data_IF_594960819209
#
_entry.id   IF_594960819209
#
_cell.length_a   1.000
_cell.length_b   1.000
_cell.length_c   1.000
_cell.angle_alpha   90.00
_cell.angle_beta   90.00
_cell.angle_gamma   90.00
#
_symmetry.space_group_name_H-M   'P 1'
#
loop_
_entity.id
_entity.type
_entity.pdbx_description
1 polymer ?
#
# COMPACT_ATOMS: atom_id res chain seq x y z
N UNK A 1 -14.26 16.71 21.78
CA UNK A 1 -13.66 16.42 21.09
C UNK A 1 -12.24 15.33 21.79
N UNK A 2 -12.25 14.35 20.70
CA UNK A 2 -11.38 13.30 21.82
C UNK A 2 -9.90 13.30 21.05
N UNK A 3 -8.68 13.80 21.13
CA UNK A 3 -7.44 13.52 20.52
C UNK A 3 -7.24 11.94 19.84
N UNK A 4 -6.84 11.67 18.64
CA UNK A 4 -6.51 10.37 18.38
C UNK A 4 -7.79 9.64 17.42
N UNK A 5 -8.87 10.94 17.34
CA UNK A 5 -10.68 10.03 17.23
C UNK A 5 -10.52 10.89 16.26
N UNK A 6 -11.29 10.72 14.76
CA UNK A 6 -12.79 11.48 13.73
C UNK A 6 -13.52 11.85 14.72
N UNK A 7 -14.12 11.43 15.62
CA UNK A 7 -15.04 11.77 16.27
C UNK A 7 -16.23 10.47 16.26
N UNK A 8 -17.68 10.83 16.36
CA UNK A 8 -18.50 9.86 16.81
C UNK A 8 -19.92 10.44 15.14
N UNK A 9 -20.12 9.33 15.30
CA UNK A 9 -20.80 9.05 13.49
C UNK A 9 -22.05 10.18 13.77
N UNK A 10 -22.48 10.49 12.40
CA UNK A 10 -23.64 11.33 12.26
C UNK A 10 -25.09 11.25 12.66
N UNK A 11 -25.96 12.01 13.14
CA UNK A 11 -27.29 11.41 13.31
C UNK A 11 -27.89 10.99 12.13
N UNK A 12 -28.64 9.71 12.58
CA UNK A 12 -29.37 8.29 11.26
C UNK A 12 -28.28 8.03 10.59
N UNK A 13 -26.82 8.09 10.97
CA UNK A 13 -25.86 7.30 10.04
C UNK A 13 -25.74 5.95 10.91
N UNK A 14 -25.26 5.30 10.41
CA UNK A 14 -25.07 3.81 10.98
C UNK A 14 -23.63 3.80 10.53
N UNK A 15 -23.06 3.48 11.69
CA UNK A 15 -21.50 3.12 11.35
C UNK A 15 -20.51 1.73 12.01
N UNK A 16 -20.00 1.06 11.34
CA UNK A 16 -19.26 -0.21 11.64
C UNK A 16 -17.87 -0.83 11.38
N UNK A 17 -17.38 -1.29 11.89
CA UNK A 17 -15.94 -1.78 11.36
C UNK A 17 -16.36 -3.45 10.74
N UNK A 18 -16.42 -3.98 10.02
CA UNK A 18 -16.33 -5.19 9.31
C UNK A 18 -15.12 -6.04 8.96
N UNK A 19 -15.08 -7.41 9.38
CA UNK A 19 -14.33 -7.94 9.12
C UNK A 19 -14.80 -8.47 7.44
N UNK A 20 -13.99 -8.50 6.64
CA UNK A 20 -14.25 -8.88 5.15
C UNK A 20 -13.48 -10.07 4.44
N UNK A 21 -13.65 -10.87 3.98
CA UNK A 21 -13.07 -11.84 3.17
C UNK A 21 -12.12 -10.96 2.33
N UNK A 22 -11.54 -12.57 1.16
CA UNK A 22 -10.62 -11.93 0.26
C UNK A 22 -10.67 -11.43 -1.20
N UNK A 23 -12.36 -11.06 -1.05
CA UNK A 23 -13.53 -10.25 -2.17
C UNK A 23 -13.92 -9.05 -1.54
N UNK A 24 -13.58 -8.89 -0.22
CA UNK A 24 -13.91 -7.03 -0.13
C UNK A 24 -14.78 -7.43 0.97
N UNK A 25 -15.50 -9.00 0.62
CA UNK A 25 -17.40 -9.02 0.93
C UNK A 25 -17.31 -8.65 2.95
N UNK A 26 -18.07 -8.26 3.32
CA UNK A 26 -18.57 -8.40 5.08
C UNK A 26 -18.82 -9.90 5.32
N UNK A 27 -17.75 -10.67 6.10
CA UNK A 27 -18.58 -11.88 6.80
C UNK A 27 -18.61 -11.31 8.31
N UNK A 28 -18.63 -10.48 8.72
CA UNK A 28 -19.13 -10.27 9.79
C UNK A 28 -18.64 -8.91 10.97
N UNK A 29 -19.32 -8.57 11.71
CA UNK A 29 -19.21 -7.31 12.50
C UNK A 29 -17.63 -7.51 13.54
N UNK A 30 -17.02 -6.19 13.53
CA UNK A 30 -15.99 -6.03 14.16
C UNK A 30 -15.90 -6.14 15.95
N UNK A 31 -16.33 -6.79 16.88
CA UNK A 31 -15.92 -6.27 17.80
C UNK A 31 -15.21 -4.65 18.76
N UNK A 32 -15.85 -4.33 19.29
CA UNK A 32 -15.04 -2.70 20.20
C UNK A 32 -13.80 -3.28 20.22
N UNK A 33 -12.76 -1.90 19.53
CA UNK A 33 -11.54 -1.74 19.31
C UNK A 33 -10.88 -3.12 18.35
N UNK A 34 -11.76 -3.63 17.58
CA UNK A 34 -10.70 -4.67 16.39
C UNK A 34 -10.92 -3.92 15.43
N UNK A 35 -9.65 -4.20 14.45
CA UNK A 35 -9.83 -3.04 13.57
C UNK A 35 -10.60 -3.67 11.98
N UNK A 36 -11.13 -3.02 11.59
CA UNK A 36 -11.89 -3.95 10.50
C UNK A 36 -12.10 -2.78 9.17
N UNK A 37 -12.74 -3.39 8.17
CA UNK A 37 -13.19 -1.86 6.77
C UNK A 37 -14.34 -1.59 7.10
N UNK A 38 -14.13 -0.02 7.46
CA UNK A 38 -15.62 0.94 8.30
C UNK A 38 -16.69 0.65 6.90
N UNK A 39 -17.66 0.22 7.24
CA UNK A 39 -18.77 0.23 6.81
C UNK A 39 -19.56 1.70 7.44
N UNK A 40 -20.15 2.40 6.15
CA UNK A 40 -21.39 3.19 6.71
C UNK A 40 -23.15 3.15 5.86
N UNK A 41 -23.73 3.11 6.69
CA UNK A 41 -25.34 2.99 6.17
C UNK A 41 -25.74 4.50 6.53
N UNK A 42 -27.25 4.48 5.91
CA UNK A 42 -28.03 5.72 6.17
C UNK A 42 -28.33 6.57 4.72
N UNK A 43 -29.04 7.65 4.93
CA UNK A 43 -29.46 8.77 4.07
C UNK A 43 -29.12 9.10 3.17
N UNK A 44 -27.64 9.62 3.42
CA UNK A 44 -26.45 10.04 3.14
C UNK A 44 -25.78 8.97 2.00
N UNK A 45 -25.87 8.66 1.98
CA UNK A 45 -25.28 7.26 1.09
C UNK A 45 -25.89 6.96 -0.67
N UNK A 46 -24.65 7.27 -1.31
CA UNK A 46 -25.10 7.15 -3.08
C UNK A 46 -25.88 5.89 -3.22
N UNK A 47 -26.50 5.88 -4.44
CA UNK A 47 -27.18 4.37 -4.40
C UNK A 47 -26.08 3.75 -5.33
N UNK A 48 -24.57 4.27 -5.44
CA UNK A 48 -23.72 3.75 -6.64
C UNK A 48 -23.38 4.41 -7.76
N UNK A 49 -22.50 4.03 -8.22
CA UNK A 49 -21.82 4.88 -9.37
C UNK A 49 -22.46 5.09 -10.68
N UNK A 50 -22.64 5.90 -12.18
CA UNK A 50 -23.43 5.63 -13.46
C UNK A 50 -22.92 3.91 -13.98
N UNK A 51 -21.12 4.10 -13.89
CA UNK A 51 -20.81 2.76 -14.43
C UNK A 51 -20.99 1.63 -13.62
N UNK A 52 -21.44 0.89 -14.24
CA UNK A 52 -21.47 -0.84 -13.61
C UNK A 52 -20.30 -1.22 -13.12
N UNK A 53 -18.84 -1.25 -13.98
CA UNK A 53 -17.73 -1.27 -13.59
C UNK A 53 -17.30 -0.92 -12.11
N UNK A 54 -17.83 0.58 -11.92
CA UNK A 54 -17.11 1.29 -11.06
C UNK A 54 -17.88 0.49 -9.88
N UNK A 55 -18.88 -0.01 -9.34
CA UNK A 55 -19.55 -0.40 -8.24
C UNK A 55 -19.25 -1.46 -7.88
N UNK A 56 -18.38 -1.96 -8.47
CA UNK A 56 -17.49 -3.51 -8.07
C UNK A 56 -16.88 -3.69 -6.64
N UNK A 57 -17.38 -3.83 -5.57
CA UNK A 57 -16.57 -4.18 -4.20
C UNK A 57 -16.76 -3.07 -3.53
N UNK A 58 -17.77 -1.90 -3.86
CA UNK A 58 -18.19 -0.97 -2.95
C UNK A 58 -19.29 -0.96 -2.26
N UNK A 59 -19.63 -2.25 -1.74
CA UNK A 59 -20.26 -2.97 -0.89
C UNK A 59 -20.10 -3.90 -0.13
N UNK A 60 -19.96 -3.66 1.37
CA UNK A 60 -19.52 -4.11 2.14
C UNK A 60 -20.52 -5.71 2.36
N UNK A 61 -21.74 -5.02 2.59
CA UNK A 61 -22.96 -5.67 2.69
C UNK A 61 -24.12 -4.67 2.07
N UNK A 62 -25.53 -5.63 1.90
CA UNK A 62 -26.65 -4.78 1.16
C UNK A 62 -26.91 -3.37 2.65
N UNK A 63 -26.69 -2.34 1.19
CA UNK A 63 -26.64 -0.83 2.20
C UNK A 63 -25.87 -0.55 2.82
N UNK A 64 -24.77 -1.10 3.12
CA UNK A 64 -23.58 -0.96 4.06
C UNK A 64 -22.66 -0.36 2.67
N UNK A 65 -21.95 1.40 2.25
CA UNK A 65 -20.78 1.41 1.68
C UNK A 65 -19.71 0.91 2.48
N UNK A 66 -18.68 0.49 1.24
CA UNK A 66 -17.48 -0.13 1.85
C UNK A 66 -16.61 1.72 1.64
N UNK A 67 -16.44 1.75 2.57
CA UNK A 67 -15.17 3.25 2.54
C UNK A 67 -13.87 3.40 2.23
N UNK A 68 -13.30 1.90 1.95
CA UNK A 68 -11.99 1.51 1.80
C UNK A 68 -10.85 2.19 3.13
N UNK A 69 -11.51 2.54 4.35
CA UNK A 69 -10.88 3.12 5.37
C UNK A 69 -10.80 1.70 6.11
N UNK A 70 -9.81 1.70 7.03
CA UNK A 70 -9.78 0.74 8.21
C UNK A 70 -9.80 1.71 9.77
N UNK A 71 -10.16 0.82 10.58
CA UNK A 71 -9.98 1.37 11.89
C UNK A 71 -11.22 0.42 12.80
N UNK A 72 -11.25 0.88 14.09
CA UNK A 72 -12.48 -0.07 15.12
C UNK A 72 -12.90 1.68 15.68
N UNK A 73 -14.20 1.02 16.46
CA UNK A 73 -14.90 1.67 16.79
C UNK A 73 -14.55 1.63 18.82
N UNK A 74 -14.04 2.41 19.91
CA UNK A 74 -13.84 2.28 20.75
C UNK A 74 -15.68 2.29 21.52
N UNK A 75 -15.53 1.90 22.95
CA UNK A 75 -16.34 1.44 23.18
C UNK A 75 -17.43 3.00 23.83
N UNK A 76 -17.17 3.58 23.63
CA UNK A 76 -17.68 5.05 23.50
C UNK A 76 -18.35 5.37 22.18
N UNK A 77 -17.96 4.57 21.43
CA UNK A 77 -18.47 4.92 19.98
C UNK A 77 -17.90 5.82 18.66
N UNK A 78 -16.95 6.51 19.54
CA UNK A 78 -15.52 6.78 18.66
C UNK A 78 -14.74 6.39 17.91
N UNK A 79 -14.78 6.94 16.42
CA UNK A 79 -13.84 6.48 15.33
C UNK A 79 -12.52 6.56 15.37
N UNK A 80 -11.85 5.47 15.43
CA UNK A 80 -10.64 5.38 15.03
C UNK A 80 -9.82 5.27 13.80
N UNK A 81 -9.41 6.12 12.77
CA UNK A 81 -8.92 5.81 11.63
C UNK A 81 -7.67 5.28 11.78
N UNK A 82 -7.34 3.39 11.58
CA UNK A 82 -5.73 3.37 11.25
C UNK A 82 -5.54 3.30 9.68
N UNK A 83 -6.11 3.31 8.55
CA UNK A 83 -5.23 3.58 7.34
C UNK A 83 -6.68 3.44 6.63
N UNK A 84 -6.04 2.70 5.00
CA UNK A 84 -6.90 2.67 3.85
C UNK A 84 -6.84 0.72 3.75
N UNK A 85 -7.78 0.23 3.47
CA UNK A 85 -7.96 -1.25 3.11
C UNK A 85 -6.68 -2.07 2.17
N UNK A 86 -6.79 -0.64 1.17
CA UNK A 86 -6.20 -0.96 -0.18
C UNK A 86 -4.52 -0.84 0.07
N UNK A 87 -4.15 -0.13 1.06
CA UNK A 87 -2.68 0.54 1.55
C UNK A 87 -2.20 -0.41 2.69
N UNK A 88 -2.68 -1.38 3.27
CA UNK A 88 -2.22 -2.58 4.24
C UNK A 88 -1.31 -3.54 3.46
N UNK A 89 -0.32 -3.92 4.09
CA UNK A 89 0.72 -4.48 3.77
C UNK A 89 0.57 -5.99 4.24
N UNK A 90 0.71 -6.73 3.44
CA UNK A 90 0.40 -8.31 3.98
C UNK A 90 1.18 -9.26 3.61
N UNK A 91 1.91 -9.70 5.08
CA UNK A 91 3.34 -10.13 5.44
C UNK A 91 2.71 -11.58 5.61
N UNK A 92 2.68 -12.33 4.91
CA UNK A 92 2.39 -13.92 5.00
C UNK A 92 1.28 -14.34 5.71
N UNK A 93 0.01 -13.61 5.21
CA UNK A 93 -1.42 -13.28 4.93
C UNK A 93 -1.22 -12.69 6.98
N UNK A 94 -0.62 -11.79 7.50
CA UNK A 94 -0.74 -10.98 8.48
C UNK A 94 -0.49 -9.42 7.34
N UNK A 95 -1.63 -8.66 7.71
CA UNK A 95 -2.30 -7.36 8.07
C UNK A 95 -1.39 -6.46 8.76
N UNK A 96 -0.28 -5.81 8.18
CA UNK A 96 0.76 -4.50 8.96
C UNK A 96 -0.09 -3.22 8.33
N UNK A 97 -0.67 -2.15 9.32
CA UNK A 97 -1.08 -1.13 8.73
C UNK A 97 0.11 -0.18 8.53
N UNK A 98 0.64 0.04 7.34
CA UNK A 98 1.94 1.09 6.80
C UNK A 98 1.97 2.35 8.26
N UNK A 99 0.45 2.65 8.72
CA UNK A 99 0.37 4.19 9.54
C UNK A 99 1.79 3.71 10.72
N UNK A 100 1.50 2.72 11.34
CA UNK A 100 2.65 2.58 12.79
C UNK A 100 4.00 2.71 12.18
N UNK A 101 4.39 2.26 10.74
CA UNK A 101 5.93 1.77 10.39
C UNK A 101 5.72 4.11 10.13
N UNK A 102 5.34 4.78 9.57
CA UNK A 102 5.33 5.74 9.13
C UNK A 102 5.16 6.60 10.35
N UNK A 103 4.39 6.65 11.40
CA UNK A 103 4.72 7.09 12.72
C UNK A 103 5.77 6.99 13.46
N UNK A 104 6.71 5.81 13.39
CA UNK A 104 8.09 5.27 14.09
C UNK A 104 8.88 6.56 13.48
N UNK A 105 8.69 6.42 11.75
CA UNK A 105 9.46 7.33 11.38
C UNK A 105 9.82 8.59 11.17
N UNK A 106 8.10 9.02 11.88
CA UNK A 106 8.24 11.02 11.60
C UNK A 106 8.51 10.84 12.85
N UNK A 107 8.77 10.00 14.07
CA UNK A 107 9.33 10.63 15.74
C UNK A 107 10.66 10.90 15.28
N UNK A 108 10.86 10.38 14.05
CA UNK A 108 12.88 11.12 14.24
C UNK A 108 13.08 12.30 13.61
N UNK A 109 13.96 12.54 14.33
CA UNK A 109 14.27 13.99 14.48
C UNK A 109 14.60 14.69 13.14
N UNK A 110 15.45 13.87 11.92
CA UNK A 110 15.55 14.13 10.94
C UNK A 110 14.06 14.03 9.64
N UNK A 111 13.42 13.22 10.23
CA UNK A 111 12.10 12.69 8.99
C UNK A 111 11.37 13.99 8.63
N UNK A 112 10.96 14.68 7.73
CA UNK A 112 10.25 15.18 7.10
C UNK A 112 9.09 15.06 6.82
N UNK A 113 9.12 13.81 5.87
CA UNK A 113 7.92 12.92 5.42
C UNK A 113 8.31 11.60 5.47
N UNK A 114 7.23 10.67 5.42
CA UNK A 114 7.75 9.16 5.54
C UNK A 114 6.14 9.08 4.92
N UNK A 115 6.43 7.31 4.15
CA UNK A 115 5.08 6.84 3.07
C UNK A 115 5.91 5.20 3.05
N UNK A 116 5.29 4.16 4.04
CA UNK A 116 5.63 3.02 4.03
C UNK A 116 4.34 2.20 3.28
N UNK A 117 5.13 1.08 2.21
CA UNK A 117 4.40 0.40 1.51
C UNK A 117 5.16 -1.11 1.39
N UNK A 118 4.19 -2.19 0.99
CA UNK A 118 4.51 -2.96 0.29
C UNK A 118 4.99 -3.37 -0.66
N UNK A 119 6.26 -3.75 -0.57
CA UNK A 119 7.50 -4.53 -1.76
C UNK A 119 7.08 -5.94 -2.04
N UNK A 120 7.08 -6.73 -3.21
CA UNK A 120 6.85 -7.59 -3.34
C UNK A 120 7.87 -9.23 -2.74
N UNK A 121 7.27 -10.01 -2.68
CA UNK A 121 8.69 -11.01 -1.58
C UNK A 121 7.98 -12.09 -2.29
N UNK A 122 8.53 -13.47 -2.60
CA UNK A 122 8.77 -14.88 -3.32
C UNK A 122 7.99 -15.36 -2.08
N UNK A 123 8.22 -15.59 -0.93
CA UNK A 123 7.53 -16.00 0.30
C UNK A 123 6.48 -15.55 1.02
N UNK A 124 7.22 -14.01 1.70
CA UNK A 124 5.40 -13.36 2.31
C UNK A 124 4.39 -13.53 1.54
N UNK A 125 5.29 -12.45 0.40
CA UNK A 125 4.04 -12.15 -0.41
C UNK A 125 4.26 -10.67 -0.45
N UNK A 126 4.37 -9.69 0.74
CA UNK A 126 4.81 -8.74 1.00
C UNK A 126 6.23 -8.27 1.76
N UNK A 127 6.76 -7.07 1.90
CA UNK A 127 7.61 -6.99 2.81
C UNK A 127 7.37 -5.46 3.15
N UNK A 128 7.62 -5.02 4.14
CA UNK A 128 7.29 -3.58 4.69
C UNK A 128 8.44 -3.13 4.13
N UNK A 129 8.77 -1.88 3.37
CA UNK A 129 9.78 -1.02 2.86
C UNK A 129 8.95 0.46 3.24
N UNK A 130 10.15 1.30 3.28
CA UNK A 130 9.60 2.87 3.98
C UNK A 130 10.30 4.01 3.16
N UNK A 131 9.67 5.12 2.25
CA UNK A 131 10.27 6.11 1.45
C UNK A 131 10.26 6.94 2.53
N UNK A 132 11.85 7.85 2.60
CA UNK A 132 11.56 9.25 3.63
C UNK A 132 11.96 10.37 2.74
N UNK A 133 11.55 11.25 3.19
CA UNK A 133 12.13 12.66 2.97
C UNK A 133 12.73 13.34 4.05
N UNK A 134 13.52 13.31 4.26
CA UNK A 134 14.79 13.99 5.49
C UNK A 134 13.75 15.88 5.25
N UNK A 135 14.36 16.63 6.68
CA UNK A 135 14.18 17.75 6.90
C UNK A 135 15.23 18.49 6.36
N UNK A 136 15.40 20.05 5.58
CA UNK A 136 16.03 20.81 5.36
C UNK A 136 17.97 20.70 6.10
N UNK A 137 18.89 20.68 5.76
CA UNK A 137 19.57 20.81 6.40
C UNK A 137 20.25 19.26 7.02
N UNK A 138 19.21 18.24 7.40
CA UNK A 138 19.28 17.14 8.51
C UNK A 138 20.17 15.88 7.18
N UNK A 139 21.18 15.47 7.65
CA UNK A 139 21.80 14.51 6.66
C UNK A 139 22.02 13.26 7.37
N UNK A 140 21.44 11.78 7.51
CA UNK A 140 21.35 10.57 7.99
C UNK A 140 21.49 9.32 6.58
N UNK A 141 21.97 8.73 6.90
CA UNK A 141 22.03 7.56 5.95
C UNK A 141 21.03 6.63 6.09
N UNK A 142 20.39 5.85 4.57
CA UNK A 142 19.34 5.20 5.01
C UNK A 142 19.31 3.89 5.95
N UNK A 143 21.11 3.25 6.21
CA UNK A 143 20.89 2.08 6.70
C UNK A 143 20.86 2.61 8.08
N UNK A 144 21.61 3.53 8.38
CA UNK A 144 21.55 4.32 10.09
C UNK A 144 20.12 4.45 10.37
N UNK A 145 19.11 4.78 9.08
CA UNK A 145 17.84 5.53 9.61
C UNK A 145 17.16 4.29 10.07
N UNK A 146 17.16 3.29 9.18
CA UNK A 146 16.80 1.32 9.30
C UNK A 146 17.19 0.85 10.78
N UNK A 147 18.12 1.09 10.85
CA UNK A 147 18.57 0.59 12.46
C UNK A 147 17.81 1.07 13.18
N UNK A 148 17.98 2.33 13.60
CA UNK A 148 17.28 3.58 14.48
C UNK A 148 15.88 3.13 14.68
N UNK A 149 15.05 3.06 13.65
CA UNK A 149 13.72 2.55 13.46
C UNK A 149 13.57 1.15 13.75
N UNK A 150 14.18 0.48 13.20
CA UNK A 150 13.63 -1.15 13.88
C UNK A 150 13.23 -1.19 15.42
N UNK A 151 13.72 -0.49 16.27
CA UNK A 151 13.75 -0.25 17.60
C UNK A 151 12.18 0.27 17.99
N UNK A 152 11.72 1.24 17.24
CA UNK A 152 10.62 1.49 17.33
C UNK A 152 9.58 1.67 16.56
N UNK A 153 9.36 0.65 15.50
CA UNK A 153 8.31 0.03 15.44
C UNK A 153 7.74 -1.12 16.54
N UNK A 154 6.65 -0.87 17.07
CA UNK A 154 5.94 -1.79 18.12
C UNK A 154 6.08 -3.30 17.48
N UNK A 155 5.40 -3.67 16.26
CA UNK A 155 4.88 -4.97 15.62
C UNK A 155 6.88 -5.33 15.15
N UNK A 156 7.25 -6.42 15.52
CA UNK A 156 8.25 -7.00 15.07
C UNK A 156 8.34 -7.22 13.10
N UNK A 157 6.99 -7.70 12.70
CA UNK A 157 6.81 -8.13 11.30
C UNK A 157 6.32 -6.60 10.71
N UNK A 158 6.03 -5.52 10.92
CA UNK A 158 5.84 -4.36 10.21
C UNK A 158 7.12 -3.50 10.12
N UNK A 159 8.52 -3.71 11.17
CA UNK A 159 9.48 -3.35 11.09
C UNK A 159 10.33 -3.25 9.34
N UNK A 160 10.44 -2.07 8.73
CA UNK A 160 10.73 -1.95 7.04
C UNK A 160 12.04 -2.87 7.09
N UNK A 161 12.27 -3.42 5.56
CA UNK A 161 13.20 -4.10 5.47
C UNK A 161 14.41 -3.51 4.76
N UNK A 162 13.56 -2.28 4.18
CA UNK A 162 14.58 -0.91 3.23
C UNK A 162 14.15 0.22 3.41
N UNK A 163 15.02 1.48 3.62
CA UNK A 163 14.63 2.92 3.48
C UNK A 163 15.36 3.19 1.92
N UNK A 164 14.42 3.88 1.93
CA UNK A 164 15.16 4.81 0.30
C UNK A 164 14.93 6.50 0.71
N UNK A 165 15.94 6.91 0.32
CA UNK A 165 15.75 8.33 0.86
C UNK A 165 15.57 9.26 -0.52
N UNK A 166 14.59 9.82 -0.33
CA UNK A 166 13.85 10.39 -1.72
C UNK A 166 14.09 11.63 -1.50
N UNK A 167 14.53 12.71 -2.25
CA UNK A 167 14.66 14.30 -2.45
C UNK A 167 13.05 15.19 -1.80
N UNK A 168 11.91 14.08 -2.76
CA UNK A 168 10.76 14.74 -2.16
C UNK A 168 9.89 13.32 -2.56
N UNK A 169 8.62 13.23 -1.03
CA UNK A 169 8.10 11.94 -1.72
C UNK A 169 6.61 12.27 -2.58
N UNK A 170 6.44 11.67 -3.77
CA UNK A 170 5.76 11.94 -4.58
C UNK A 170 4.43 11.91 -4.36
N UNK A 171 3.33 13.06 -4.99
CA UNK A 171 1.96 13.52 -4.28
C UNK A 171 1.54 13.12 -5.72
N UNK A 172 -0.10 12.92 -5.78
CA UNK A 172 -1.21 13.27 -6.51
C UNK A 172 -1.08 14.50 -6.86
N UNK A 173 -2.36 14.52 -8.09
CA UNK A 173 -2.90 16.05 -7.98
C UNK A 173 -3.39 16.76 -7.50
N UNK A 174 -3.87 15.90 -5.83
CA UNK A 174 -4.63 16.52 -5.25
C UNK A 174 -3.98 16.80 -3.67
N UNK A 175 -2.27 16.38 -4.05
CA UNK A 175 -1.47 16.89 -2.91
C UNK A 175 -1.51 15.25 -1.63
N UNK A 176 -1.80 14.45 -2.42
CA UNK A 176 -1.53 13.20 -1.07
C UNK A 176 -0.42 12.20 -1.32
N UNK A 177 0.24 11.77 -0.63
CA UNK A 177 1.10 10.76 -1.09
C UNK A 177 0.84 9.75 -2.19
N UNK A 178 1.24 9.72 -3.03
CA UNK A 178 1.20 8.62 -4.17
C UNK A 178 1.59 7.30 -3.76
N UNK A 179 1.58 6.72 -2.83
CA UNK A 179 1.72 5.48 -2.65
C UNK A 179 1.66 4.20 -3.77
N UNK A 180 0.54 4.52 -4.48
CA UNK A 180 0.69 3.49 -5.87
C UNK A 180 2.32 3.86 -6.50
N UNK A 181 2.50 4.98 -6.91
CA UNK A 181 3.74 5.32 -7.42
C UNK A 181 4.57 4.61 -6.26
N UNK A 182 4.92 4.52 -4.91
CA UNK A 182 5.78 4.06 -4.26
C UNK A 182 6.10 2.32 -4.30
N UNK A 183 4.75 1.78 -3.95
CA UNK A 183 4.71 0.32 -4.68
C UNK A 183 5.44 -0.20 -5.88
N UNK A 184 5.22 0.39 -7.07
CA UNK A 184 5.54 0.28 -8.52
C UNK A 184 7.19 0.44 -8.27
N UNK A 185 7.71 1.31 -7.99
CA UNK A 185 9.28 2.20 -7.17
C UNK A 185 9.66 0.66 -6.62
N UNK A 186 8.90 0.15 -5.49
CA UNK A 186 9.43 -0.84 -4.81
C UNK A 186 9.37 -2.06 -5.70
N UNK A 187 8.37 -2.90 -6.60
CA UNK A 187 8.54 -3.96 -7.73
C UNK A 187 9.27 -3.42 -8.16
N UNK A 188 9.80 -2.20 -9.07
CA UNK A 188 11.05 -2.09 -9.75
C UNK A 188 12.06 -2.95 -9.33
N UNK A 189 12.31 -2.16 -8.09
CA UNK A 189 13.57 -2.42 -6.96
C UNK A 189 13.68 -3.96 -6.85
N UNK A 190 12.94 -5.13 -6.76
CA UNK A 190 12.91 -6.15 -6.27
C UNK A 190 13.31 -6.59 -7.55
N UNK A 191 12.50 -6.39 -8.58
CA UNK A 191 12.62 -7.21 -9.78
C UNK A 191 13.90 -7.07 -10.32
N UNK A 192 14.63 -5.93 -10.29
CA UNK A 192 15.91 -5.29 -10.86
C UNK A 192 16.74 -6.19 -10.16
N UNK A 193 17.05 -6.04 -8.42
CA UNK A 193 17.78 -6.87 -7.76
C UNK A 193 17.57 -8.67 -8.14
N UNK A 194 16.45 -9.14 -8.31
CA UNK A 194 15.93 -10.58 -8.85
C UNK A 194 17.07 -10.88 -10.01
N UNK A 195 17.01 -10.31 -11.12
CA UNK A 195 17.09 -10.19 -12.37
C UNK A 195 18.83 -9.76 -12.32
N UNK A 196 19.12 -9.26 -11.52
CA UNK A 196 21.14 -8.74 -11.72
C UNK A 196 21.32 -10.06 -11.00
N UNK A 197 21.23 -10.72 -9.70
CA UNK A 197 21.28 -11.58 -8.95
C UNK A 197 21.80 -13.07 -9.90
N UNK A 198 20.97 -12.98 -10.60
CA UNK A 198 20.53 -14.46 -12.03
C UNK A 198 21.39 -14.03 -13.25
N UNK A 199 22.11 -12.87 -13.15
CA UNK A 199 23.17 -12.36 -14.23
C UNK A 199 22.03 -11.86 -15.47
N UNK A 200 21.18 -11.33 -15.42
CA UNK A 200 20.25 -11.35 -16.20
C UNK A 200 20.30 -9.31 -16.58
N UNK A 201 21.17 -8.67 -17.67
CA UNK A 201 20.90 -7.29 -17.51
C UNK A 201 19.51 -7.13 -18.34
N UNK A 202 19.15 -6.16 -17.30
CA UNK A 202 17.40 -5.60 -17.99
C UNK A 202 17.62 -4.33 -17.41
N UNK A 203 16.74 -3.80 -17.75
CA UNK A 203 16.13 -2.26 -17.29
C UNK A 203 14.81 -2.92 -17.04
N UNK A 204 14.06 -1.97 -15.57
CA UNK A 204 12.75 -2.57 -15.33
C UNK A 204 12.18 -1.37 -14.90
N UNK A 205 10.83 -1.56 -15.36
CA UNK A 205 9.85 -0.61 -15.03
C UNK A 205 8.56 -1.02 -14.64
N UNK A 206 7.84 -0.40 -13.63
CA UNK A 206 6.29 -0.52 -13.68
C UNK A 206 5.42 -0.13 -13.71
N UNK A 207 4.59 -0.45 -14.42
CA UNK A 207 3.48 1.01 -14.76
C UNK A 207 1.93 0.33 -14.79
N UNK A 208 1.09 1.42 -14.11
CA UNK A 208 -0.31 0.92 -13.55
C UNK A 208 -0.76 0.51 -15.15
N UNK A 209 -1.54 -0.43 -15.22
CA UNK A 209 -2.11 -1.24 -16.11
C UNK A 209 -4.02 -1.05 -15.82
N UNK A 210 -5.37 -0.40 -16.14
CA UNK A 210 -6.42 -0.38 -15.67
C UNK A 210 -6.53 -1.80 -16.13
N UNK A 211 -6.28 -2.65 -16.98
CA UNK A 211 -7.10 -4.06 -16.42
C UNK A 211 -5.98 -5.26 -15.62
N UNK A 212 -4.97 -4.76 -15.41
CA UNK A 212 -3.92 -5.64 -15.37
C UNK A 212 -3.11 -5.40 -13.78
N UNK A 213 -4.05 -4.41 -13.12
CA UNK A 213 -3.21 -3.70 -12.24
C UNK A 213 -1.64 -3.40 -12.86
N UNK A 214 -0.73 -3.19 -11.80
CA UNK A 214 0.41 -2.88 -11.72
C UNK A 214 1.09 -4.49 -12.91
N UNK A 215 2.07 -3.39 -13.84
CA UNK A 215 2.58 -4.45 -14.96
C UNK A 215 3.90 -4.36 -14.83
N UNK A 216 4.91 -4.89 -14.94
CA UNK A 216 6.65 -5.26 -15.26
C UNK A 216 6.61 -4.72 -16.56
N UNK A 217 7.48 -3.88 -16.89
CA UNK A 217 8.20 -3.34 -18.28
C UNK A 217 9.56 -4.10 -18.36
N UNK A 218 10.06 -5.06 -18.98
CA UNK A 218 11.75 -5.45 -18.78
C UNK A 218 11.98 -4.95 -20.45
N UNK A 219 13.06 -4.33 -20.06
CA UNK A 219 14.26 -4.12 -21.44
C UNK A 219 15.69 -4.88 -21.05
N UNK A 220 15.04 -6.10 -21.64
CA UNK A 220 15.68 -7.00 -21.95
C UNK A 220 16.42 -7.63 -23.14
N UNK A 221 17.67 -8.34 -23.75
CA UNK A 221 18.33 -9.35 -24.86
C UNK A 221 17.05 -10.38 -25.11
N UNK A 222 16.71 -10.59 -25.83
CA UNK A 222 15.60 -11.31 -26.37
C UNK A 222 16.25 -12.64 -26.18
N UNK A 223 16.76 -12.67 -26.12
CA UNK A 223 17.87 -14.13 -25.64
C UNK A 223 17.23 -14.63 -24.43
N UNK A 224 17.30 -13.74 -23.65
CA UNK A 224 17.14 -13.60 -21.74
C UNK A 224 15.74 -13.67 -21.53
N UNK A 225 15.16 -12.96 -22.65
CA UNK A 225 13.25 -12.73 -22.21
C UNK A 225 12.94 -13.62 -21.41
N UNK A 226 13.15 -15.09 -21.69
CA UNK A 226 12.47 -16.25 -20.94
C UNK A 226 12.26 -16.12 -19.74
N UNK A 227 13.92 -16.33 -19.81
CA UNK A 227 14.33 -16.84 -18.19
C UNK A 227 14.23 -15.46 -17.38
N UNK A 228 13.74 -13.90 -17.56
CA UNK A 228 13.54 -13.15 -17.20
C UNK A 228 12.32 -13.02 -16.73
N UNK A 229 11.56 -13.45 -17.49
CA UNK A 229 9.94 -13.64 -17.54
C UNK A 229 9.78 -15.22 -15.99
N UNK A 230 10.24 -15.67 -16.29
CA UNK A 230 9.99 -17.38 -15.45
C UNK A 230 10.74 -16.45 -14.00
N UNK A 231 11.98 -15.94 -14.37
CA UNK A 231 12.02 -15.28 -12.72
C UNK A 231 11.00 -14.65 -11.98
N UNK A 232 10.48 -13.88 -12.94
CA UNK A 232 9.80 -12.55 -11.68
C UNK A 232 8.09 -13.52 -11.55
N UNK A 233 7.63 -14.64 -12.29
CA UNK A 233 6.33 -15.10 -12.49
C UNK A 233 6.01 -15.13 -11.02
N UNK A 234 7.24 -16.00 -9.75
CA UNK A 234 6.70 -15.92 -8.22
C UNK A 234 6.09 -14.80 -8.10
N UNK A 235 5.80 -13.39 -8.10
CA UNK A 235 5.71 -12.27 -7.76
C UNK A 235 4.31 -12.19 -8.06
N UNK A 236 3.79 -12.93 -8.84
CA UNK A 236 2.43 -12.32 -9.68
C UNK A 236 2.02 -10.86 -10.12
N UNK A 237 3.03 -10.52 -10.52
CA UNK A 237 3.40 -9.27 -11.23
C UNK A 237 2.70 -9.74 -12.88
N UNK A 238 1.90 -9.27 -14.18
CA UNK A 238 2.12 -9.49 -15.20
C UNK A 238 3.50 -8.67 -15.87
N UNK A 239 3.75 -9.56 -17.02
CA UNK A 239 5.28 -9.14 -17.19
C UNK A 239 5.25 -8.61 -18.85
N UNK A 240 5.54 -7.72 -19.53
CA UNK A 240 5.58 -7.59 -20.76
C UNK A 240 7.01 -6.93 -21.10
N UNK A 241 6.81 -6.97 -22.07
CA UNK A 241 8.96 -6.84 -22.32
C UNK A 241 8.61 -5.31 -23.34
N UNK A 242 9.85 -4.79 -23.24
CA UNK A 242 9.47 -3.26 -24.04
C UNK A 242 10.15 -3.48 -25.24
N UNK A 243 9.64 -2.67 -26.13
CA UNK A 243 9.78 -2.81 -27.70
C UNK A 243 11.00 -3.02 -28.21
N UNK A 244 11.51 -3.37 -29.37
CA UNK A 244 13.00 -3.75 -29.22
C UNK A 244 13.65 -2.69 -29.98
N UNK A 245 12.79 -1.38 -30.40
CA UNK A 245 12.68 0.29 -30.86
C UNK A 245 12.22 0.66 -30.32
N UNK A 246 12.42 2.10 -29.30
CA UNK A 246 11.71 2.74 -28.72
C UNK A 246 10.57 3.73 -28.88
N UNK A 247 9.61 3.35 -29.98
CA UNK A 247 7.93 3.69 -30.52
C UNK A 247 7.33 3.40 -28.88
N UNK A 248 6.74 4.49 -29.18
CA UNK A 248 5.49 4.36 -28.27
C UNK A 248 4.14 4.09 -29.12
N UNK A 249 3.13 3.26 -29.10
CA UNK A 249 2.29 2.45 -29.98
C UNK A 249 1.56 3.74 -30.00
N UNK A 250 1.04 4.28 -30.92
CA UNK A 250 0.44 5.21 -31.25
C UNK A 250 -1.01 5.01 -30.87
#
# INVERSE_FOLDING_TARGET
>A
HRAGTVGQRLPHQALQAWRVDGAGLAIGACPTGEIGVIGIAGPNVFPGYLNAHDNQGIWLAPGWLNTGDLGYLDADGYLHLTGRAKDLIIRGGHNIDPAMIEEALLRHPAVAQAAAVGQPDEHAGELPVAYVALKAGAAIAAAQLLEEVRGLVAERAAAPVRIELLAQIPLTAIGKIAKAELRMRAAAHVFGEKLAQLGIPAAVAVRADVRRGAVAVLDVAAAQAGQARAALARYGYPVDLAPADGKEPS
#
